data_IF_630518266022
#
_entry.id   IF_630518266022
#
_cell.length_a   1.000
_cell.length_b   1.000
_cell.length_c   1.000
_cell.angle_alpha   90.00
_cell.angle_beta   90.00
_cell.angle_gamma   90.00
#
_symmetry.space_group_name_H-M   'P 1'
#
loop_
_entity.id
_entity.type
_entity.pdbx_description
1 polymer ?
#
# COMPACT_ATOMS: atom_id res chain seq x y z
N UNK A 1 14.28 -3.81 31.60
CA UNK A 1 12.99 -3.77 31.96
C UNK A 1 11.98 -4.68 31.07
N UNK A 2 11.34 -5.58 32.09
CA UNK A 2 10.34 -6.35 31.41
C UNK A 2 8.83 -6.08 31.30
N UNK A 3 8.88 -6.14 30.15
CA UNK A 3 7.43 -5.11 29.74
C UNK A 3 6.44 -6.24 30.00
N UNK A 4 5.61 -5.73 30.94
CA UNK A 4 4.66 -6.11 31.73
C UNK A 4 3.37 -5.90 30.43
N UNK A 5 3.23 -7.04 29.92
CA UNK A 5 1.66 -6.75 29.10
C UNK A 5 0.89 -6.76 29.79
N UNK A 6 -0.08 -6.66 30.05
CA UNK A 6 -1.45 -6.85 30.84
C UNK A 6 -2.51 -7.75 29.70
N UNK A 7 -2.78 -8.54 30.62
CA UNK A 7 -3.80 -9.97 30.41
C UNK A 7 -4.62 -9.27 29.56
N UNK A 8 -5.95 -8.27 29.75
CA UNK A 8 -6.31 -7.93 28.43
C UNK A 8 -5.66 -7.76 27.32
N UNK A 9 -4.82 -7.35 27.23
CA UNK A 9 -4.04 -7.02 25.86
C UNK A 9 -3.80 -8.54 24.86
N UNK A 10 -3.40 -9.35 26.17
CA UNK A 10 -2.96 -10.98 25.49
C UNK A 10 -4.00 -11.17 25.13
N UNK A 11 -5.29 -11.17 25.74
CA UNK A 11 -6.76 -11.84 25.30
C UNK A 11 -6.80 -11.42 24.00
N UNK A 12 -7.18 -9.59 23.64
CA UNK A 12 -7.40 -9.60 22.85
C UNK A 12 -6.63 -9.27 21.86
N UNK A 13 -4.95 -9.99 21.81
CA UNK A 13 -4.65 -10.72 20.40
C UNK A 13 -4.83 -12.13 20.50
N UNK A 14 -5.24 -13.03 21.16
CA UNK A 14 -5.95 -13.84 20.80
C UNK A 14 -6.77 -14.53 20.04
N UNK A 15 -8.11 -13.02 20.53
CA UNK A 15 -9.00 -13.16 20.17
C UNK A 15 -9.25 -12.77 18.37
N UNK A 16 -8.15 -11.74 18.12
CA UNK A 16 -7.82 -11.21 16.39
C UNK A 16 -7.46 -12.20 16.04
N UNK A 17 -6.19 -12.71 16.66
CA UNK A 17 -5.57 -13.82 15.51
C UNK A 17 -6.64 -15.06 15.55
N UNK A 18 -7.47 -15.60 16.45
CA UNK A 18 -8.72 -16.43 16.33
C UNK A 18 -9.57 -15.74 15.76
N UNK A 19 -9.88 -14.92 15.15
CA UNK A 19 -10.81 -14.42 13.98
C UNK A 19 -10.39 -14.25 12.71
N UNK A 20 -9.01 -14.33 12.87
CA UNK A 20 -8.41 -14.40 11.12
C UNK A 20 -8.55 -15.40 10.83
N UNK A 21 -7.93 -16.60 11.92
CA UNK A 21 -7.72 -18.05 11.85
C UNK A 21 -8.77 -18.32 11.37
N UNK A 22 -10.17 -17.95 11.56
CA UNK A 22 -11.29 -18.23 11.86
C UNK A 22 -12.25 -17.65 9.81
N UNK A 23 -11.41 -16.63 9.60
CA UNK A 23 -12.19 -16.38 8.41
C UNK A 23 -11.09 -17.15 7.54
N UNK A 24 -9.95 -17.41 7.59
CA UNK A 24 -9.51 -18.09 6.63
C UNK A 24 -9.75 -19.26 6.14
N UNK A 25 -10.57 -20.46 7.96
CA UNK A 25 -11.12 -21.81 7.66
C UNK A 25 -12.27 -21.69 6.69
N UNK A 26 -13.12 -20.43 7.39
CA UNK A 26 -14.56 -19.98 6.44
C UNK A 26 -13.99 -20.07 4.76
N UNK A 27 -13.11 -19.19 4.61
CA UNK A 27 -13.35 -19.10 3.37
C UNK A 27 -12.65 -19.96 2.22
N UNK A 28 -11.21 -21.15 2.95
CA UNK A 28 -11.18 -21.98 2.29
C UNK A 28 -12.21 -23.25 2.27
N UNK A 29 -13.39 -23.01 3.15
CA UNK A 29 -14.66 -24.46 2.91
C UNK A 29 -15.28 -24.04 2.02
N UNK A 30 -14.98 -22.75 0.95
CA UNK A 30 -16.38 -22.53 0.21
C UNK A 30 -15.67 -22.38 -1.42
N UNK A 31 -14.63 -22.19 -1.45
CA UNK A 31 -14.02 -22.73 -2.75
C UNK A 31 -12.33 -22.43 -2.47
N UNK A 32 -11.11 -23.15 -2.85
CA UNK A 32 -9.81 -23.16 -3.24
C UNK A 32 -9.04 -21.76 -3.80
N UNK A 33 -10.13 -21.36 -4.71
CA UNK A 33 -9.50 -20.23 -5.42
C UNK A 33 -9.18 -18.92 -4.01
N UNK A 34 -9.70 -19.31 -2.62
CA UNK A 34 -9.81 -17.81 -1.87
C UNK A 34 -8.53 -18.36 -1.46
N UNK A 35 -7.65 -18.64 -1.38
CA UNK A 35 -6.29 -19.16 -0.84
C UNK A 35 -5.51 -17.38 -1.03
N UNK A 36 -5.37 -16.92 -2.11
CA UNK A 36 -4.99 -15.87 -2.71
C UNK A 36 -5.72 -14.54 -1.48
N UNK A 37 -6.81 -14.75 -1.17
CA UNK A 37 -7.58 -13.72 -0.28
C UNK A 37 -6.72 -13.92 1.06
N UNK A 38 -6.74 -15.17 1.78
CA UNK A 38 -6.10 -15.28 2.32
C UNK A 38 -4.72 -14.98 2.49
N UNK A 39 -3.87 -15.16 1.83
CA UNK A 39 -2.38 -14.50 1.30
C UNK A 39 -2.44 -12.83 2.04
N UNK A 40 -3.01 -12.09 1.33
CA UNK A 40 -3.49 -10.91 1.55
C UNK A 40 -3.28 -10.37 2.56
N UNK A 41 -4.80 -11.14 3.33
CA UNK A 41 -5.05 -11.06 4.77
C UNK A 41 -3.78 -11.02 5.45
N UNK A 42 -3.36 -12.38 5.89
CA UNK A 42 -1.98 -12.50 6.34
C UNK A 42 -1.24 -11.52 6.31
N UNK A 43 -0.67 -11.30 4.87
CA UNK A 43 0.28 -10.46 4.87
C UNK A 43 -0.08 -8.69 5.26
N UNK A 44 -1.54 -8.20 4.82
CA UNK A 44 -1.65 -6.88 5.30
C UNK A 44 -1.61 -7.05 7.09
N UNK A 45 -2.19 -7.99 7.46
CA UNK A 45 -1.90 -8.08 9.09
C UNK A 45 -0.44 -7.75 9.30
N UNK A 46 0.26 -8.65 8.92
CA UNK A 46 2.04 -8.64 9.20
C UNK A 46 2.45 -7.25 8.88
N UNK A 47 1.87 -6.70 7.46
CA UNK A 47 2.51 -5.48 7.36
C UNK A 47 2.03 -4.29 8.20
N UNK A 48 1.06 -4.53 8.58
CA UNK A 48 0.16 -3.68 9.23
C UNK A 48 0.64 -3.45 10.74
N UNK A 49 1.25 -4.55 11.00
CA UNK A 49 2.13 -4.67 12.98
C UNK A 49 3.45 -4.13 12.36
N UNK A 50 4.02 -4.46 11.31
CA UNK A 50 5.43 -3.96 11.02
C UNK A 50 5.56 -1.77 10.94
N UNK A 51 4.66 -1.98 10.28
CA UNK A 51 3.93 -0.18 9.68
C UNK A 51 4.14 0.56 11.21
N UNK A 52 2.94 -0.04 12.12
CA UNK A 52 2.50 0.58 13.32
C UNK A 52 4.25 0.97 14.52
N UNK A 53 4.50 -0.87 14.79
CA UNK A 53 5.75 -0.85 15.21
C UNK A 53 7.13 -0.01 14.67
N UNK A 54 7.22 0.68 13.43
CA UNK A 54 8.05 1.44 12.95
C UNK A 54 8.07 2.72 12.66
N UNK A 55 6.86 2.81 12.95
CA UNK A 55 6.27 4.43 12.46
C UNK A 55 6.47 4.50 11.38
N UNK A 56 6.65 3.87 10.34
CA UNK A 56 6.97 4.04 8.85
C UNK A 56 6.22 5.02 8.37
N UNK A 57 6.40 5.94 7.93
CA UNK A 57 6.31 7.07 7.22
C UNK A 57 7.23 7.86 5.98
N UNK A 58 7.13 7.88 4.76
CA UNK A 58 7.95 8.64 3.77
C UNK A 58 8.29 9.94 3.91
N UNK A 59 6.76 10.81 4.27
CA UNK A 59 6.72 11.85 4.57
C UNK A 59 7.65 12.40 5.55
N UNK A 60 7.27 11.81 6.84
CA UNK A 60 8.26 12.02 8.17
C UNK A 60 9.36 11.63 7.79
N UNK A 61 9.88 11.20 6.82
CA UNK A 61 11.62 10.17 7.05
C UNK A 61 12.06 11.49 6.28
N UNK A 62 11.36 11.76 5.05
CA UNK A 62 12.34 12.94 4.04
C UNK A 62 12.59 14.31 5.35
N UNK A 63 11.25 14.97 6.11
CA UNK A 63 11.33 16.24 6.89
C UNK A 63 12.42 15.81 7.87
N UNK A 64 11.96 14.84 8.69
CA UNK A 64 13.27 14.45 9.61
C UNK A 64 14.75 14.03 9.21
N UNK A 65 15.14 13.69 8.00
CA UNK A 65 16.55 14.13 7.45
C UNK A 65 16.56 15.65 7.10
N UNK A 66 15.78 16.44 6.54
CA UNK A 66 16.21 17.72 6.37
C UNK A 66 16.04 18.68 7.67
N UNK A 67 14.67 18.81 8.35
CA UNK A 67 14.47 19.41 9.21
C UNK A 67 15.89 19.22 10.71
N UNK A 68 15.62 17.87 11.14
CA UNK A 68 16.32 17.86 12.40
C UNK A 68 17.49 16.70 12.30
N UNK A 69 17.69 16.82 11.21
CA UNK A 69 19.19 16.14 10.70
C UNK A 69 19.34 14.14 11.39
N UNK A 70 17.76 13.68 11.19
CA UNK A 70 17.80 12.08 11.61
C UNK A 70 17.82 11.15 10.66
N UNK A 71 18.73 10.88 10.38
CA UNK A 71 18.71 9.76 8.78
C UNK A 71 18.04 8.68 9.17
N UNK A 72 17.50 8.08 10.87
CA UNK A 72 17.13 6.31 11.07
C UNK A 72 15.98 6.36 9.57
N UNK A 73 15.11 6.91 9.50
CA UNK A 73 13.96 6.54 8.78
C UNK A 73 14.49 6.48 7.73
N UNK A 74 15.12 7.15 7.00
CA UNK A 74 15.41 7.01 5.19
C UNK A 74 16.47 6.12 5.09
N UNK A 75 17.53 6.08 6.32
CA UNK A 75 18.59 4.55 6.10
C UNK A 75 17.40 3.64 5.68
N UNK A 76 16.12 3.31 6.70
CA UNK A 76 14.87 2.08 6.30
C UNK A 76 15.04 2.24 5.03
N UNK A 77 14.36 3.31 4.64
CA UNK A 77 13.52 3.41 3.47
C UNK A 77 14.70 3.06 2.21
N UNK A 78 15.92 3.03 2.33
CA UNK A 78 16.85 2.97 1.28
C UNK A 78 16.94 1.32 1.44
N UNK A 79 17.11 0.61 2.69
CA UNK A 79 17.29 -0.94 2.91
C UNK A 79 15.96 -1.15 2.18
N UNK A 80 15.16 -1.05 2.36
CA UNK A 80 13.55 -1.85 1.84
C UNK A 80 13.30 -1.35 0.49
N UNK A 81 14.36 -0.56 0.15
CA UNK A 81 14.12 -0.01 -1.74
C UNK A 81 15.14 -0.91 -2.61
N UNK A 82 16.65 -1.12 -1.64
CA UNK A 82 17.42 -1.44 -2.26
C UNK A 82 17.22 -3.43 -2.50
N UNK A 83 16.34 -3.86 -1.31
CA UNK A 83 15.94 -5.31 -1.46
C UNK A 83 14.37 -5.43 -1.93
N UNK A 84 13.38 -4.22 -1.98
CA UNK A 84 12.59 -4.49 -3.16
C UNK A 84 13.14 -4.78 -4.09
N UNK A 85 14.01 -3.54 -4.55
CA UNK A 85 14.71 -3.93 -5.95
C UNK A 85 15.16 -5.43 -6.40
N UNK A 86 16.10 -5.58 -5.55
CA UNK A 86 17.24 -7.28 -5.74
C UNK A 86 15.73 -8.30 -5.74
N UNK A 87 14.71 -8.52 -4.84
CA UNK A 87 13.71 -9.39 -4.69
C UNK A 87 12.95 -9.30 -6.48
N UNK A 88 12.54 -7.55 -6.97
CA UNK A 88 11.69 -7.91 -8.02
C UNK A 88 13.19 -8.38 -9.44
N UNK A 89 13.91 -7.92 -9.12
CA UNK A 89 15.11 -8.48 -10.18
C UNK A 89 14.82 -9.71 -10.36
N UNK A 90 15.65 -10.69 -9.31
CA UNK A 90 15.36 -12.09 -8.98
C UNK A 90 13.89 -12.77 -9.80
N UNK A 91 12.61 -12.34 -9.34
CA UNK A 91 11.52 -12.67 -9.83
C UNK A 91 11.02 -12.58 -11.29
N UNK A 92 11.77 -11.66 -11.53
CA UNK A 92 11.59 -11.06 -13.42
C UNK A 92 12.82 -12.18 -13.82
N UNK A 93 14.05 -12.77 -13.18
CA UNK A 93 14.39 -13.52 -13.76
C UNK A 93 14.25 -14.93 -14.02
N UNK A 94 13.53 -15.31 -13.06
CA UNK A 94 12.74 -16.65 -12.93
C UNK A 94 11.57 -16.62 -13.50
N UNK A 95 11.22 -15.90 -14.20
CA UNK A 95 9.84 -15.86 -15.18
C UNK A 95 8.58 -15.46 -14.33
N UNK A 96 8.82 -15.75 -13.18
CA UNK A 96 7.15 -15.26 -12.27
C UNK A 96 6.83 -14.31 -12.27
N UNK A 97 7.66 -13.59 -12.83
CA UNK A 97 7.39 -11.83 -12.47
C UNK A 97 5.62 -11.62 -13.47
N UNK A 98 4.56 -11.31 -12.73
CA UNK A 98 3.41 -10.12 -13.34
C UNK A 98 3.65 -8.80 -13.58
N UNK A 99 4.85 -8.18 -12.69
CA UNK A 99 4.86 -7.03 -12.60
C UNK A 99 5.52 -6.34 -13.48
N UNK A 100 4.61 -5.12 -14.19
CA UNK A 100 5.01 -4.54 -15.39
C UNK A 100 5.42 -2.82 -15.18
N UNK A 101 6.42 -2.64 -15.31
CA UNK A 101 7.25 -0.86 -15.09
C UNK A 101 5.75 -0.29 -15.30
N UNK A 102 5.49 0.70 -14.77
CA UNK A 102 4.51 1.83 -14.99
C UNK A 102 5.81 2.70 -16.38
N UNK A 103 4.84 3.28 -17.29
CA UNK A 103 5.79 3.87 -17.94
C UNK A 103 5.77 5.33 -17.21
N UNK A 104 7.77 5.80 -17.55
CA UNK A 104 7.84 6.72 -16.88
C UNK A 104 7.59 8.05 -18.09
N UNK A 105 6.92 9.22 -17.73
CA UNK A 105 6.93 9.90 -18.76
C UNK A 105 6.17 11.41 -17.91
N UNK A 106 6.18 12.65 -18.11
CA UNK A 106 6.18 13.82 -17.66
C UNK A 106 4.92 14.01 -16.86
N UNK A 107 3.84 13.52 -17.38
CA UNK A 107 2.68 13.42 -16.57
C UNK A 107 2.88 12.95 -14.89
N UNK A 108 3.74 11.53 -14.80
CA UNK A 108 4.10 11.08 -13.67
C UNK A 108 5.04 12.47 -12.68
N UNK A 109 5.84 13.37 -13.28
CA UNK A 109 6.26 14.43 -12.62
C UNK A 109 5.34 15.22 -12.07
N UNK A 110 4.17 15.73 -12.90
CA UNK A 110 2.83 16.50 -12.69
C UNK A 110 2.41 15.96 -11.72
N UNK A 111 1.79 14.56 -11.69
CA UNK A 111 1.02 14.15 -10.71
C UNK A 111 1.51 13.82 -9.94
N UNK A 112 2.83 13.29 -9.82
CA UNK A 112 3.93 13.60 -8.69
C UNK A 112 4.07 14.10 -7.56
N UNK A 113 4.20 16.15 -8.15
CA UNK A 113 4.44 17.19 -7.84
C UNK A 113 3.19 17.84 -7.19
N UNK A 114 1.61 17.29 -7.91
CA UNK A 114 0.20 17.30 -6.98
C UNK A 114 0.02 17.05 -5.73
N UNK A 115 0.58 15.52 -5.85
CA UNK A 115 0.21 14.16 -4.88
C UNK A 115 1.11 14.83 -3.56
N UNK A 116 2.43 14.60 -3.98
CA UNK A 116 3.67 15.26 -3.18
C UNK A 116 2.93 16.91 -2.43
N UNK A 117 2.47 17.98 -3.08
CA UNK A 117 1.55 19.02 -1.86
C UNK A 117 0.14 18.53 -1.38
N UNK A 118 -0.07 17.23 -1.76
CA UNK A 118 -1.19 16.78 -1.16
C UNK A 118 -1.09 16.13 0.26
N UNK A 119 0.05 15.68 -0.43
CA UNK A 119 0.32 14.53 1.17
C UNK A 119 0.77 15.71 2.52
N UNK A 120 1.55 16.82 1.53
CA UNK A 120 1.72 17.62 3.11
C UNK A 120 0.22 18.59 3.76
N UNK A 121 -0.50 18.88 3.11
CA UNK A 121 -1.77 19.47 3.23
C UNK A 121 -2.82 18.37 4.28
N UNK A 122 -2.54 16.71 3.68
CA UNK A 122 -3.26 15.51 4.75
C UNK A 122 -2.45 15.19 5.90
N UNK A 123 -1.07 16.43 6.22
CA UNK A 123 -0.45 15.80 7.41
C UNK A 123 0.30 14.40 7.59
N UNK A 124 0.49 13.88 6.43
CA UNK A 124 1.02 11.84 6.56
C UNK A 124 0.73 11.84 5.03
N UNK A 125 1.71 10.68 5.02
CA UNK A 125 2.25 9.74 3.93
C UNK A 125 0.88 8.64 3.55
N UNK A 126 0.29 7.75 2.74
CA UNK A 126 -0.53 7.06 2.45
C UNK A 126 -0.18 5.40 3.31
N UNK A 127 1.11 5.00 3.79
CA UNK A 127 1.51 4.57 4.73
C UNK A 127 1.40 4.74 6.70
N UNK A 128 1.23 6.19 6.58
CA UNK A 128 1.28 6.96 8.02
C UNK A 128 -0.30 6.86 8.45
N UNK A 129 -0.79 7.26 7.10
CA UNK A 129 -2.39 7.27 7.38
C UNK A 129 -3.02 5.83 7.72
N UNK A 130 -2.58 4.75 7.29
CA UNK A 130 -3.13 3.32 7.57
C UNK A 130 -2.76 3.29 9.02
N UNK A 131 -1.93 3.08 9.23
CA UNK A 131 -1.27 2.37 10.96
C UNK A 131 -1.91 3.47 12.06
N UNK A 132 -1.73 5.07 11.71
CA UNK A 132 -2.51 5.96 12.37
C UNK A 132 -3.68 5.69 12.54
N UNK A 133 -4.99 5.04 11.69
CA UNK A 133 -5.90 4.58 11.57
C UNK A 133 -6.00 3.33 12.11
N UNK A 134 -5.62 2.44 12.02
CA UNK A 134 -5.39 1.48 13.10
C UNK A 134 -5.16 1.87 14.57
N UNK A 135 -4.52 3.04 14.88
CA UNK A 135 -4.40 3.66 16.34
C UNK A 135 -5.42 3.93 16.72
N UNK A 136 -6.66 4.69 16.11
CA UNK A 136 -8.06 4.95 16.21
C UNK A 136 -8.21 6.18 16.07
N UNK A 137 -6.85 6.97 15.05
CA UNK A 137 -7.15 8.26 14.50
C UNK A 137 -8.12 8.75 13.73
N UNK A 138 -8.85 9.36 13.66
CA UNK A 138 -10.31 9.91 13.02
C UNK A 138 -9.73 10.66 11.88
N UNK A 139 -9.10 11.49 11.93
CA UNK A 139 -8.23 12.11 10.85
C UNK A 139 -7.72 11.30 9.83
N UNK A 140 -6.91 10.79 10.47
CA UNK A 140 -6.47 9.33 9.14
C UNK A 140 -7.08 8.67 8.63
N UNK A 141 -8.16 8.05 9.05
CA UNK A 141 -9.40 7.00 8.70
C UNK A 141 -9.87 8.07 7.31
N UNK A 142 -10.09 9.78 7.65
CA UNK A 142 -10.63 9.92 6.98
C UNK A 142 -9.93 10.79 5.57
N UNK A 143 -8.66 10.40 6.03
CA UNK A 143 -7.36 11.02 4.73
C UNK A 143 -7.46 9.27 4.04
N UNK A 144 -7.33 8.18 4.60
CA UNK A 144 -7.92 7.28 3.70
C UNK A 144 -8.69 6.66 2.84
N UNK A 145 -10.05 7.04 3.42
CA UNK A 145 -11.67 7.14 2.79
C UNK A 145 -11.24 8.23 1.62
N UNK A 146 -10.86 9.06 1.69
CA UNK A 146 -10.50 10.44 0.72
C UNK A 146 -9.79 9.82 -0.80
N UNK A 147 -9.00 9.20 -0.16
CA UNK A 147 -7.71 8.47 -1.58
C UNK A 147 -8.43 7.20 -2.12
N UNK A 148 -8.83 6.17 -0.89
CA UNK A 148 -9.92 5.35 -1.79
C UNK A 148 -10.96 5.75 -2.75
N UNK A 149 -11.70 6.58 -2.53
CA UNK A 149 -12.66 7.04 -2.85
C UNK A 149 -12.40 7.85 -4.15
N UNK A 150 -11.47 8.72 -3.96
CA UNK A 150 -11.11 9.39 -5.28
C UNK A 150 -9.85 9.14 -6.69
N UNK A 151 -9.11 7.44 -5.65
CA UNK A 151 -8.62 6.87 -6.81
C UNK A 151 -9.81 6.10 -7.51
N UNK A 152 -10.73 5.67 -7.03
CA UNK A 152 -11.84 4.56 -8.06
C UNK A 152 -12.30 5.58 -8.28
N UNK A 153 -12.80 6.50 -8.48
CA UNK A 153 -13.61 7.62 -9.18
C UNK A 153 -12.49 7.95 -9.81
N UNK A 154 -11.15 8.52 -9.88
CA UNK A 154 -10.44 8.64 -10.81
C UNK A 154 -10.02 7.56 -12.15
N UNK A 155 -10.20 6.51 -11.87
CA UNK A 155 -9.87 4.97 -12.95
C UNK A 155 -11.34 5.04 -13.51
N UNK A 156 -12.57 5.38 -12.82
CA UNK A 156 -14.09 4.87 -14.09
C UNK A 156 -14.20 6.67 -14.28
N UNK A 157 -13.62 7.39 -14.19
CA UNK A 157 -14.17 8.87 -15.06
C UNK A 157 -13.24 8.96 -16.22
N UNK A 158 -13.59 7.92 -17.27
CA UNK A 158 -13.55 8.08 -18.53
C UNK A 158 -13.52 9.07 -19.23
N UNK A 159 -13.30 9.85 -20.31
CA UNK A 159 -13.17 10.41 -20.95
C UNK A 159 -12.05 11.32 -21.54
N UNK A 160 -11.76 12.81 -21.48
CA UNK A 160 -10.22 13.36 -21.68
C UNK A 160 -9.07 12.46 -21.35
N UNK A 161 -9.07 12.33 -20.05
CA UNK A 161 -7.87 11.38 -19.58
C UNK A 161 -7.68 10.10 -20.01
N UNK A 162 -8.58 9.19 -20.35
CA UNK A 162 -8.42 8.49 -21.50
C UNK A 162 -7.16 8.56 -22.97
N UNK A 163 -6.79 10.08 -22.95
CA UNK A 163 -5.93 10.37 -24.71
C UNK A 163 -4.34 10.77 -24.10
N UNK A 164 -4.48 10.50 -22.43
CA UNK A 164 -3.21 10.95 -21.53
C UNK A 164 -2.47 9.47 -21.56
N UNK A 165 -3.45 8.47 -21.44
CA UNK A 165 -3.52 7.08 -21.62
C UNK A 165 -2.17 6.76 -22.70
N UNK A 166 -0.94 6.44 -22.52
CA UNK A 166 0.37 5.72 -23.29
C UNK A 166 -0.91 4.38 -24.30
N UNK A 167 -0.27 4.58 -25.51
CA UNK A 167 -0.44 3.71 -26.42
C UNK A 167 -0.26 2.11 -26.40
N UNK A 168 0.74 1.73 -25.24
CA UNK A 168 1.00 0.56 -25.09
C UNK A 168 0.08 -0.06 -24.02
N UNK A 169 -0.37 0.82 -23.06
CA UNK A 169 -1.37 0.42 -22.20
C UNK A 169 -2.78 0.09 -23.02
N UNK A 170 -3.04 0.61 -24.14
CA UNK A 170 -3.78 0.01 -24.88
C UNK A 170 -3.73 -1.29 -25.51
N UNK A 171 -2.61 -1.27 -26.04
CA UNK A 171 -2.41 -2.29 -26.80
C UNK A 171 -1.69 -3.90 -25.57
N UNK A 172 -1.65 -3.42 -24.23
CA UNK A 172 -1.50 -4.23 -23.42
C UNK A 172 -3.00 -5.04 -22.77
N UNK A 173 -3.68 -4.17 -22.58
CA UNK A 173 -5.21 -4.34 -22.08
C UNK A 173 -6.00 -5.09 -23.48
N UNK A 174 -5.70 -4.94 -24.70
CA UNK A 174 -6.12 -5.72 -25.66
C UNK A 174 -5.60 -6.62 -25.57
N UNK A 175 -4.32 -7.14 -25.31
CA UNK A 175 -3.71 -8.48 -25.46
C UNK A 175 -4.03 -9.47 -24.22
N UNK A 176 -4.72 -8.35 -22.75
CA UNK A 176 -5.16 -8.95 -21.87
C UNK A 176 -6.60 -9.65 -21.73
N UNK A 177 -7.50 -9.22 -23.13
CA UNK A 177 -8.71 -9.44 -23.20
C UNK A 177 -9.70 -8.43 -22.50
N UNK A 178 -8.91 -7.06 -22.12
CA UNK A 178 -10.09 -6.10 -21.27
C UNK A 178 -10.48 -5.60 -22.07
N UNK A 179 -11.91 -4.61 -22.24
CA UNK A 179 -12.96 -4.24 -22.75
C UNK A 179 -12.42 -3.19 -23.15
N UNK A 180 -11.98 -2.87 -24.50
CA UNK A 180 -11.66 -1.58 -25.32
C UNK A 180 -11.95 -0.10 -24.17
N UNK A 181 -13.26 0.08 -23.48
CA UNK A 181 -13.61 0.98 -23.01
C UNK A 181 -13.77 0.47 -21.47
N UNK A 182 -13.47 1.48 -20.44
CA UNK A 182 -13.92 1.13 -18.67
C UNK A 182 -15.27 2.02 -18.73
N UNK A 183 -15.91 2.07 -19.33
CA UNK A 183 -17.35 3.05 -19.44
C UNK A 183 -16.91 4.43 -20.10
#
# INVERSE_FOLDING_TARGET
MEIVVPKKNKIWAFVIVGFFVLVSIATYAEHEYYVYLQAYLWFGFIYGMCLQYGRFCFASAFRDLFAVGVPRMVVGIMIATILFGFTSAFVNATGWSTFHPAPTGIHVVIAGTIFGVGMVFAGGCASGSLYKTGEGNGVALLVVLSISLTQSTFVDIGGWFNKLVPASWAASAASKGLPDVIN
#
